data_IF_266760484374
#
_entry.id   IF_266760484374
#
_cell.length_a   1.000
_cell.length_b   1.000
_cell.length_c   1.000
_cell.angle_alpha   90.00
_cell.angle_beta   90.00
_cell.angle_gamma   90.00
#
_symmetry.space_group_name_H-M   'P 1'
#
loop_
_entity.id
_entity.type
_entity.pdbx_description
1 polymer ?
#
# COMPACT_ATOMS: atom_id res chain seq x y z
N UNK A 1 -0.83 -6.91 -14.78
CA UNK A 1 -0.72 -6.43 -12.97
C UNK A 1 -1.55 -6.88 -11.68
N UNK A 2 -1.23 -7.91 -11.01
CA UNK A 2 -2.11 -8.35 -10.41
C UNK A 2 -1.96 -7.75 -9.02
N UNK A 3 -3.08 -7.35 -8.27
CA UNK A 3 -2.98 -7.25 -6.32
C UNK A 3 -3.62 -8.17 -5.68
N UNK A 4 -3.36 -8.10 -4.64
CA UNK A 4 -3.99 -9.22 -3.54
C UNK A 4 -4.23 -8.90 -1.87
N UNK A 5 -5.07 -9.26 -1.75
CA UNK A 5 -5.08 -9.03 -0.12
C UNK A 5 -5.36 -10.45 0.83
N UNK A 6 -4.80 -10.43 1.72
CA UNK A 6 -4.89 -11.87 2.49
C UNK A 6 -4.97 -11.19 4.14
N UNK A 7 -5.75 -11.99 4.75
CA UNK A 7 -5.93 -11.65 6.07
C UNK A 7 -6.01 -13.28 6.79
N UNK A 8 -4.86 -13.39 7.98
CA UNK A 8 -5.25 -14.39 9.10
C UNK A 8 -4.97 -13.88 10.23
N UNK A 9 -5.68 -14.74 11.11
CA UNK A 9 -6.17 -14.43 12.43
C UNK A 9 -5.80 -16.07 13.09
N UNK A 10 -5.82 -15.73 14.60
CA UNK A 10 -5.87 -17.03 15.62
C UNK A 10 -6.24 -16.18 16.96
N UNK A 11 -7.16 -17.46 17.44
CA UNK A 11 -7.82 -17.27 18.88
C UNK A 11 -7.06 -18.11 20.04
N UNK A 12 -6.87 -17.56 20.94
CA UNK A 12 -6.32 -18.42 22.17
C UNK A 12 -7.39 -18.43 23.33
N UNK A 13 -7.55 -19.23 23.81
CA UNK A 13 -8.57 -19.20 24.83
C UNK A 13 -7.50 -19.13 26.46
N UNK A 14 -7.92 -18.68 27.18
CA UNK A 14 -7.07 -18.92 28.18
C UNK A 14 -7.93 -19.63 29.14
N UNK A 15 -7.88 -20.58 30.52
CA UNK A 15 -8.83 -20.77 31.93
C UNK A 15 -8.94 -19.40 32.28
N UNK A 16 -10.62 -19.61 32.85
CA UNK A 16 -10.81 -18.28 33.66
C UNK A 16 -11.45 -17.15 32.70
N UNK A 17 -12.07 -17.69 31.44
CA UNK A 17 -13.15 -16.69 30.38
C UNK A 17 -12.16 -15.86 29.79
N UNK A 18 -11.07 -15.96 29.88
CA UNK A 18 -10.36 -15.02 29.12
C UNK A 18 -9.84 -15.63 27.46
N UNK A 19 -10.13 -14.99 26.51
CA UNK A 19 -9.52 -15.03 24.96
C UNK A 19 -8.75 -13.89 24.46
N UNK A 20 -7.86 -14.19 23.61
CA UNK A 20 -6.92 -13.29 23.23
C UNK A 20 -6.91 -13.69 21.85
N UNK A 21 -7.16 -12.50 21.09
CA UNK A 21 -7.35 -12.64 19.81
C UNK A 21 -6.37 -12.13 18.66
N UNK A 22 -5.74 -12.75 17.77
CA UNK A 22 -4.65 -11.97 17.12
C UNK A 22 -5.50 -11.72 15.32
N UNK A 23 -4.73 -10.88 14.62
CA UNK A 23 -5.01 -10.68 13.51
C UNK A 23 -4.17 -9.74 12.45
N UNK A 24 -3.84 -10.43 11.37
CA UNK A 24 -2.94 -9.72 10.55
C UNK A 24 -3.32 -9.55 8.82
N UNK A 25 -3.60 -8.40 8.73
CA UNK A 25 -3.69 -8.24 7.18
C UNK A 25 -2.92 -7.12 6.60
N UNK A 26 -2.79 -8.19 5.32
CA UNK A 26 -1.99 -7.27 4.09
C UNK A 26 -2.93 -7.39 2.41
N UNK A 27 -2.38 -5.86 2.41
CA UNK A 27 -3.50 -5.34 1.00
C UNK A 27 -1.82 -4.79 0.44
N UNK A 28 -2.42 -5.10 -0.89
CA UNK A 28 -1.65 -5.15 -1.96
C UNK A 28 -1.86 -4.48 -2.77
N UNK A 29 -1.84 -3.08 -3.76
CA UNK A 29 -2.44 -2.40 -5.24
C UNK A 29 -1.64 -3.24 -6.19
N UNK A 30 -2.42 -3.55 -7.79
CA UNK A 30 -1.56 -3.87 -8.58
C UNK A 30 -0.25 -2.85 -8.76
N UNK A 31 1.06 -3.04 -9.50
CA UNK A 31 1.58 -2.37 -9.57
C UNK A 31 1.18 -1.53 -10.77
N UNK A 32 0.97 0.12 -10.81
CA UNK A 32 0.94 0.62 -12.56
C UNK A 32 1.40 1.81 -13.03
N UNK A 33 1.97 1.56 -14.39
CA UNK A 33 2.82 2.79 -14.76
C UNK A 33 2.36 3.93 -15.28
N UNK A 34 2.59 4.89 -14.71
CA UNK A 34 1.76 6.21 -15.43
C UNK A 34 3.23 7.05 -16.10
N UNK A 35 2.82 6.89 -17.37
CA UNK A 35 3.91 7.83 -18.41
C UNK A 35 3.36 8.77 -18.63
N UNK A 36 3.73 9.90 -18.57
CA UNK A 36 3.19 11.46 -18.62
C UNK A 36 4.30 11.92 -19.28
N UNK A 37 4.40 12.51 -20.62
CA UNK A 37 5.12 13.29 -21.50
C UNK A 37 4.91 14.65 -21.29
N UNK A 38 5.99 14.99 -20.58
CA UNK A 38 6.19 16.56 -20.47
C UNK A 38 6.75 17.13 -21.76
N UNK A 39 6.63 18.61 -22.21
CA UNK A 39 7.31 19.12 -23.54
C UNK A 39 8.25 20.07 -22.10
N UNK A 40 9.92 20.09 -22.33
CA UNK A 40 10.60 20.85 -22.09
C UNK A 40 11.08 21.70 -23.01
N UNK A 41 11.34 22.60 -22.36
CA UNK A 41 12.09 24.38 -23.23
C UNK A 41 13.01 24.72 -22.40
N UNK A 42 13.86 24.31 -23.10
CA UNK A 42 15.04 24.90 -23.08
C UNK A 42 15.49 26.27 -23.28
N UNK A 43 15.24 27.56 -22.45
CA UNK A 43 15.59 28.97 -23.12
C UNK A 43 16.90 29.80 -22.28
N UNK A 44 17.70 28.58 -23.58
CA UNK A 44 18.91 29.73 -23.22
C UNK A 44 20.03 30.39 -24.33
N UNK A 45 19.09 31.84 -24.51
CA UNK A 45 19.33 32.87 -24.75
C UNK A 45 18.43 32.52 -26.76
N UNK A 46 18.74 33.40 -27.87
CA UNK A 46 17.97 33.97 -28.83
C UNK A 46 17.78 32.15 -29.50
N UNK A 47 18.47 30.69 -28.86
CA UNK A 47 17.71 29.77 -29.30
C UNK A 47 17.27 29.14 -28.44
N UNK A 48 16.05 28.62 -28.48
CA UNK A 48 14.67 28.44 -27.99
C UNK A 48 14.87 26.69 -28.76
N UNK A 49 14.73 25.52 -28.33
CA UNK A 49 15.04 24.44 -28.32
C UNK A 49 13.64 23.20 -27.74
N UNK A 50 12.84 23.01 -28.35
CA UNK A 50 11.85 22.20 -27.38
C UNK A 50 11.87 20.52 -27.53
N UNK A 51 11.87 19.98 -26.83
CA UNK A 51 12.14 18.13 -26.89
C UNK A 51 10.76 17.85 -26.04
N UNK A 52 10.95 16.43 -25.76
CA UNK A 52 9.75 15.48 -25.16
C UNK A 52 10.63 14.69 -23.98
N UNK A 53 10.26 14.62 -22.81
CA UNK A 53 10.65 14.26 -21.57
C UNK A 53 9.93 13.72 -21.22
N UNK A 54 9.99 11.72 -21.66
CA UNK A 54 8.93 10.68 -20.85
C UNK A 54 9.42 10.72 -19.66
N UNK A 55 8.23 11.04 -18.71
CA UNK A 55 8.15 10.58 -17.31
C UNK A 55 7.82 9.41 -17.14
N UNK A 56 8.76 8.28 -16.65
CA UNK A 56 7.47 7.02 -15.99
C UNK A 56 7.86 7.09 -14.66
N UNK A 57 6.27 7.16 -14.08
CA UNK A 57 6.01 6.81 -12.50
C UNK A 57 5.48 5.15 -12.37
N UNK A 58 5.93 4.75 -11.50
CA UNK A 58 5.55 3.38 -10.87
C UNK A 58 5.16 3.91 -9.24
N UNK A 59 3.59 3.63 -9.08
CA UNK A 59 2.85 4.03 -8.41
C UNK A 59 2.56 2.64 -7.39
N UNK A 60 2.61 1.94 -6.00
CA UNK A 60 2.32 0.70 -5.57
C UNK A 60 2.06 1.25 -3.84
N UNK A 61 0.79 0.97 -3.90
CA UNK A 61 0.32 0.87 -2.76
C UNK A 61 0.10 -0.28 -1.98
N UNK A 62 0.80 -0.40 -0.63
CA UNK A 62 1.02 -1.56 0.54
C UNK A 62 0.33 -1.04 1.83
N UNK A 63 -0.45 -1.94 2.58
CA UNK A 63 -1.23 -1.84 3.64
C UNK A 63 -1.25 -2.59 4.37
N UNK A 64 -0.52 -2.75 5.65
CA UNK A 64 -0.37 -3.97 6.71
C UNK A 64 -1.24 -2.76 7.57
N UNK A 65 -1.54 -3.98 8.54
CA UNK A 65 -2.38 -3.73 10.01
C UNK A 65 -2.11 -4.76 10.69
N UNK A 66 -1.77 -5.17 11.97
CA UNK A 66 -1.98 -5.83 13.28
C UNK A 66 -3.15 -5.57 14.31
N UNK A 67 -4.14 -6.19 14.65
CA UNK A 67 -4.53 -6.35 15.33
C UNK A 67 -4.62 -6.89 16.94
N UNK A 68 -4.59 -6.67 17.98
CA UNK A 68 -4.82 -7.95 18.95
C UNK A 68 -5.24 -7.28 19.79
N UNK A 69 -6.43 -7.83 20.73
CA UNK A 69 -7.90 -8.12 21.30
C UNK A 69 -7.68 -8.97 22.85
N UNK A 70 -8.36 -8.25 23.45
CA UNK A 70 -8.01 -9.23 24.71
C UNK A 70 -9.37 -9.19 25.19
N UNK A 71 -10.40 -10.15 25.82
CA UNK A 71 -11.27 -10.23 25.47
C UNK A 71 -11.78 -10.90 26.75
N UNK A 72 -12.86 -10.69 28.19
CA UNK A 72 -12.81 -11.41 28.74
C UNK A 72 -14.63 -11.39 29.25
N UNK A 73 -15.18 -13.21 29.17
CA UNK A 73 -16.62 -13.34 29.73
C UNK A 73 -16.76 -12.71 31.11
N UNK A 74 -17.75 -11.78 31.50
CA UNK A 74 -17.85 -11.39 32.60
C UNK A 74 -19.29 -12.84 33.12
N UNK A 75 -19.08 -12.78 34.13
CA UNK A 75 -20.34 -13.87 34.83
C UNK A 75 -21.16 -13.09 35.63
#
# INVERSE_FOLDING_TARGET
MWGGAAQIGTTYSFAGGWFLDFAYTYARSADFAISNTVTVFNQNGTLSTSGSAVLNAQERVTNQSVTLTLNYQFH
#
